data_IF_842201142351
#
_entry.id   IF_842201142351
#
_cell.length_a   1.000
_cell.length_b   1.000
_cell.length_c   1.000
_cell.angle_alpha   90.00
_cell.angle_beta   90.00
_cell.angle_gamma   90.00
#
_symmetry.space_group_name_H-M   'P 1'
#
loop_
_entity.id
_entity.type
_entity.pdbx_description
1 polymer ?
#
# COMPACT_ATOMS: atom_id res chain seq x y z
N UNK A 1 -25.35 -18.04 32.11
CA UNK A 1 -26.19 -17.43 30.21
C UNK A 1 -25.45 -16.64 29.92
N UNK A 2 -24.36 -16.54 29.18
CA UNK A 2 -23.56 -15.29 28.08
C UNK A 2 -23.72 -15.82 27.00
N UNK A 3 -24.39 -15.33 26.07
CA UNK A 3 -24.79 -15.42 24.36
C UNK A 3 -23.40 -15.06 23.61
N UNK A 4 -22.74 -15.32 23.45
CA UNK A 4 -21.48 -15.19 22.80
C UNK A 4 -22.13 -15.00 21.43
N UNK A 5 -22.20 -13.83 20.51
CA UNK A 5 -22.86 -13.48 19.60
C UNK A 5 -21.48 -14.01 18.27
N UNK A 6 -22.19 -15.09 17.31
CA UNK A 6 -21.50 -16.02 16.23
C UNK A 6 -21.35 -15.27 15.14
N UNK A 7 -21.73 -14.11 15.49
CA UNK A 7 -20.88 -12.98 14.28
C UNK A 7 -19.42 -12.65 14.48
N UNK A 8 -19.03 -12.88 15.73
CA UNK A 8 -17.90 -12.73 16.65
C UNK A 8 -16.88 -13.57 16.13
N UNK A 9 -17.04 -15.18 16.02
CA UNK A 9 -16.45 -15.88 16.19
C UNK A 9 -15.11 -15.84 15.01
N UNK A 10 -13.96 -16.82 15.01
CA UNK A 10 -13.15 -16.75 14.23
C UNK A 10 -13.43 -17.44 13.21
N UNK A 11 -12.87 -17.20 12.13
CA UNK A 11 -13.68 -18.35 10.57
C UNK A 11 -13.27 -19.97 10.66
N UNK A 12 -12.56 -20.53 11.64
CA UNK A 12 -12.43 -21.39 11.39
C UNK A 12 -13.33 -22.23 12.90
N UNK A 13 -13.75 -21.18 13.66
CA UNK A 13 -14.67 -21.40 14.68
C UNK A 13 -15.79 -21.38 14.28
N UNK A 14 -16.27 -20.62 13.00
CA UNK A 14 -17.35 -21.28 12.73
C UNK A 14 -18.02 -22.37 11.58
N UNK A 15 -16.63 -22.84 11.05
CA UNK A 15 -16.71 -23.77 10.40
C UNK A 15 -16.27 -24.77 11.03
N UNK A 16 -16.09 -25.17 12.57
CA UNK A 16 -16.26 -26.44 13.37
C UNK A 16 -17.97 -26.35 13.79
N UNK A 17 -18.66 -24.96 14.08
CA UNK A 17 -19.70 -25.17 14.49
C UNK A 17 -21.29 -25.27 13.34
N UNK A 18 -20.59 -25.20 12.70
CA UNK A 18 -21.28 -25.17 10.95
C UNK A 18 -21.21 -27.08 10.58
N UNK A 19 -20.54 -27.39 10.98
CA UNK A 19 -20.00 -29.10 10.85
C UNK A 19 -20.93 -29.49 11.72
N UNK A 20 -20.85 -29.30 13.07
CA UNK A 20 -21.60 -29.74 14.38
C UNK A 20 -22.99 -29.79 14.48
N UNK A 21 -23.75 -28.67 13.72
CA UNK A 21 -25.02 -27.87 13.39
C UNK A 21 -25.42 -28.74 12.64
N UNK A 22 -24.74 -29.17 11.38
CA UNK A 22 -25.43 -30.09 10.46
C UNK A 22 -25.34 -31.52 10.62
N UNK A 23 -24.39 -31.88 11.66
CA UNK A 23 -24.16 -33.13 11.64
C UNK A 23 -25.32 -33.60 12.79
N UNK A 24 -25.71 -32.82 14.14
CA UNK A 24 -26.81 -32.88 14.98
C UNK A 24 -28.10 -33.20 13.92
N UNK A 25 -28.27 -32.48 12.88
CA UNK A 25 -29.59 -32.75 12.48
C UNK A 25 -29.43 -33.83 11.25
N UNK A 26 -28.26 -34.14 10.91
CA UNK A 26 -28.44 -35.30 10.22
C UNK A 26 -28.77 -36.63 10.64
N UNK A 27 -28.25 -36.77 12.16
CA UNK A 27 -28.72 -37.50 13.41
C UNK A 27 -30.10 -37.92 13.72
N UNK A 28 -30.98 -36.67 13.35
CA UNK A 28 -32.16 -36.57 14.08
C UNK A 28 -32.89 -35.41 14.51
N UNK A 29 -31.89 -34.77 15.19
CA UNK A 29 -32.34 -33.79 15.59
C UNK A 29 -33.05 -32.51 15.43
N UNK A 30 -33.90 -31.88 15.60
CA UNK A 30 -34.76 -30.54 15.00
C UNK A 30 -33.59 -29.48 14.88
N UNK A 31 -34.15 -28.68 13.84
CA UNK A 31 -33.56 -27.63 13.70
C UNK A 31 -33.73 -26.50 14.89
N UNK A 32 -34.69 -26.48 15.65
CA UNK A 32 -34.91 -25.73 16.81
C UNK A 32 -33.55 -26.08 18.08
N UNK A 33 -34.01 -27.42 18.14
CA UNK A 33 -33.30 -27.94 19.41
C UNK A 33 -31.90 -27.43 19.03
N UNK A 34 -31.04 -27.61 17.78
CA UNK A 34 -29.86 -27.30 17.36
C UNK A 34 -29.37 -26.05 17.21
N UNK A 35 -30.49 -24.83 16.76
CA UNK A 35 -30.10 -23.69 17.20
C UNK A 35 -30.39 -22.67 18.66
N UNK A 36 -30.84 -23.62 19.62
CA UNK A 36 -30.59 -23.52 21.19
C UNK A 36 -29.46 -23.88 21.81
N UNK A 37 -28.81 -24.75 21.33
CA UNK A 37 -27.81 -25.78 21.44
C UNK A 37 -26.44 -24.70 21.19
N UNK A 38 -26.78 -24.01 19.69
CA UNK A 38 -25.59 -23.34 19.17
C UNK A 38 -25.62 -22.28 19.45
N UNK A 39 -26.31 -21.41 20.21
CA UNK A 39 -26.92 -19.82 20.31
C UNK A 39 -26.91 -19.10 19.06
N UNK A 40 -27.82 -20.02 17.79
CA UNK A 40 -27.86 -19.65 16.27
C UNK A 40 -29.31 -19.54 16.01
N UNK A 41 -29.52 -18.34 14.82
CA UNK A 41 -31.31 -18.79 14.63
C UNK A 41 -31.43 -19.87 13.88
N UNK A 42 -32.89 -20.53 14.18
CA UNK A 42 -33.19 -21.83 13.31
C UNK A 42 -33.08 -21.58 11.91
N UNK A 43 -32.96 -20.15 11.23
CA UNK A 43 -33.16 -19.69 9.61
C UNK A 43 -31.55 -20.20 9.52
N UNK A 44 -30.84 -19.89 10.00
CA UNK A 44 -28.91 -19.88 10.36
C UNK A 44 -28.81 -21.60 9.90
N UNK A 45 -29.41 -22.36 10.86
CA UNK A 45 -29.41 -24.09 10.99
C UNK A 45 -30.17 -24.47 9.72
N UNK A 46 -30.81 -23.73 9.33
CA UNK A 46 -31.69 -24.60 7.96
C UNK A 46 -30.59 -24.09 6.47
N UNK A 47 -30.21 -22.76 6.57
CA UNK A 47 -28.95 -22.83 6.02
C UNK A 47 -28.02 -23.28 5.45
N UNK A 48 -27.72 -24.01 6.89
CA UNK A 48 -26.00 -24.52 7.01
C UNK A 48 -26.44 -25.99 6.46
N UNK A 49 -27.69 -26.38 7.05
CA UNK A 49 -28.01 -28.07 6.34
C UNK A 49 -28.69 -27.63 4.44
N UNK A 50 -28.90 -26.78 3.97
CA UNK A 50 -29.50 -26.80 2.46
C UNK A 50 -28.28 -26.55 2.09
N UNK A 51 -27.40 -25.94 2.55
CA UNK A 51 -26.04 -25.66 2.04
C UNK A 51 -24.91 -26.74 1.68
N UNK A 52 -24.75 -27.64 3.49
CA UNK A 52 -24.03 -29.14 3.07
C UNK A 52 -25.24 -30.52 2.35
N UNK A 53 -26.92 -30.14 1.89
CA UNK A 53 -27.19 -31.25 1.07
C UNK A 53 -27.25 -30.98 -0.33
N UNK A 54 -27.10 -29.73 -0.60
CA UNK A 54 -26.49 -29.33 -1.77
C UNK A 54 -25.29 -29.29 -2.58
N UNK A 55 -24.30 -29.09 -1.51
CA UNK A 55 -23.05 -29.09 -2.14
C UNK A 55 -21.66 -30.10 -1.16
N UNK A 56 -22.29 -30.71 -0.23
CA UNK A 56 -21.61 -31.59 0.70
C UNK A 56 -20.22 -30.26 1.47
N UNK A 57 -19.30 -31.57 2.14
CA UNK A 57 -18.13 -30.53 3.37
C UNK A 57 -18.25 -29.70 2.86
N UNK A 58 -17.24 -28.76 1.34
CA UNK A 58 -17.00 -27.98 0.95
C UNK A 58 -17.61 -26.64 1.21
N UNK A 59 -18.98 -26.65 0.91
CA UNK A 59 -20.21 -25.67 1.11
C UNK A 59 -20.06 -25.26 2.98
N UNK A 60 -19.66 -25.87 3.69
CA UNK A 60 -19.23 -25.47 5.02
C UNK A 60 -18.11 -24.44 5.56
N UNK A 61 -17.02 -24.32 4.47
CA UNK A 61 -15.57 -23.86 4.75
C UNK A 61 -15.83 -22.33 4.97
N UNK A 62 -15.62 -21.83 5.47
CA UNK A 62 -15.22 -20.51 5.61
C UNK A 62 -14.91 -19.51 4.04
N UNK A 63 -16.22 -18.96 3.53
CA UNK A 63 -15.62 -18.05 2.51
C UNK A 63 -15.08 -17.02 3.21
N UNK A 64 -14.39 -16.12 2.20
CA UNK A 64 -13.79 -14.91 2.87
C UNK A 64 -15.09 -13.72 3.33
N UNK A 65 -14.79 -13.49 4.67
CA UNK A 65 -15.63 -12.11 4.60
C UNK A 65 -15.11 -11.09 3.88
N UNK A 66 -16.19 -10.28 3.72
CA UNK A 66 -15.48 -8.62 3.01
C UNK A 66 -15.63 -9.06 1.52
N UNK A 67 -15.58 -7.58 1.16
CA UNK A 67 -15.82 -8.05 -1.05
C UNK A 67 -14.53 -8.32 -1.13
N UNK A 68 -14.39 -8.73 -2.46
CA UNK A 68 -13.53 -9.63 -3.19
C UNK A 68 -12.65 -8.41 -3.28
N UNK A 69 -11.36 -8.67 -3.75
CA UNK A 69 -10.07 -7.89 -4.16
C UNK A 69 -10.50 -7.59 -5.23
N UNK A 70 -10.92 -6.25 -5.67
CA UNK A 70 -11.18 -5.68 -6.90
C UNK A 70 -12.73 -5.68 -7.37
N UNK A 71 -13.69 -5.66 -6.59
CA UNK A 71 -14.67 -5.73 -6.43
C UNK A 71 -15.43 -3.89 -6.49
N UNK A 72 -15.93 -3.42 -6.99
CA UNK A 72 -16.29 -2.03 -7.45
C UNK A 72 -14.82 -1.08 -7.42
N UNK A 73 -13.87 -1.65 -7.51
CA UNK A 73 -12.76 -0.44 -8.14
C UNK A 73 -13.85 0.62 -9.38
N UNK A 74 -13.55 1.71 -8.76
CA UNK A 74 -13.72 3.19 -9.41
C UNK A 74 -13.77 3.31 -11.01
N UNK A 75 -11.76 2.81 -10.80
CA UNK A 75 -10.97 2.87 -12.10
C UNK A 75 -11.26 1.41 -12.79
N UNK A 76 -11.77 1.47 -13.62
CA UNK A 76 -11.57 0.24 -14.69
C UNK A 76 -10.22 -0.11 -15.07
N UNK A 77 -10.17 -1.54 -15.13
CA UNK A 77 -8.51 -2.06 -15.67
C UNK A 77 -7.70 -0.75 -16.61
N UNK A 78 -8.25 -0.70 -17.68
CA UNK A 78 -7.32 -0.01 -18.47
C UNK A 78 -7.36 1.28 -18.19
N UNK A 79 -8.56 2.11 -17.26
CA UNK A 79 -8.03 3.23 -17.19
C UNK A 79 -7.13 3.85 -15.57
N UNK A 80 -7.21 2.17 -14.76
CA UNK A 80 -5.88 2.19 -13.80
C UNK A 80 -4.35 2.22 -14.79
N UNK A 81 -4.25 0.98 -16.06
CA UNK A 81 -3.34 1.17 -16.68
C UNK A 81 -2.60 2.29 -17.53
N UNK A 82 -3.31 3.17 -18.03
CA UNK A 82 -3.12 4.52 -18.30
C UNK A 82 -3.04 5.05 -17.51
N UNK A 83 -3.08 5.56 -16.34
CA UNK A 83 -2.85 6.20 -15.28
C UNK A 83 -1.30 5.79 -14.54
N UNK A 84 -0.79 4.85 -14.34
CA UNK A 84 0.38 4.11 -13.39
C UNK A 84 1.28 4.44 -15.47
N UNK A 85 0.82 4.47 -16.31
CA UNK A 85 1.76 4.67 -17.78
C UNK A 85 1.89 6.69 -17.58
N UNK A 86 1.00 7.52 -17.62
CA UNK A 86 1.43 8.59 -17.32
C UNK A 86 2.22 9.29 -15.86
N UNK A 87 1.86 8.65 -15.00
CA UNK A 87 2.97 8.72 -13.70
C UNK A 87 4.07 8.34 -14.07
N UNK A 88 4.57 7.50 -14.54
CA UNK A 88 5.93 6.32 -15.15
C UNK A 88 6.22 7.42 -15.97
N UNK A 89 5.73 8.00 -17.22
CA UNK A 89 6.19 8.66 -18.38
C UNK A 89 6.65 10.46 -17.91
N UNK A 90 6.52 10.88 -16.59
CA UNK A 90 6.87 12.06 -16.36
C UNK A 90 5.95 12.99 -14.96
N UNK A 91 6.23 14.06 -14.56
CA UNK A 91 5.57 14.52 -14.08
C UNK A 91 3.91 15.12 -14.08
N UNK A 92 3.29 15.59 -13.10
CA UNK A 92 2.35 15.90 -13.34
C UNK A 92 1.90 16.86 -13.95
N UNK A 93 2.70 17.77 -14.01
CA UNK A 93 2.91 19.14 -15.12
C UNK A 93 2.79 18.74 -16.58
N UNK A 94 3.57 17.98 -17.29
CA UNK A 94 3.14 17.32 -18.44
C UNK A 94 1.97 17.30 -19.53
N UNK A 95 1.23 16.38 -18.03
CA UNK A 95 -0.21 16.47 -18.17
C UNK A 95 -1.00 17.51 -17.93
N UNK A 96 -0.45 18.90 -17.83
CA UNK A 96 -1.29 20.07 -17.53
C UNK A 96 -1.95 20.23 -15.99
N UNK A 97 -1.10 20.00 -15.02
CA UNK A 97 -2.17 19.93 -13.98
C UNK A 97 -0.77 21.30 -13.08
N UNK A 98 -1.11 21.44 -12.20
CA UNK A 98 -0.62 22.75 -11.54
C UNK A 98 -0.02 22.00 -10.40
N UNK A 99 1.00 20.82 -10.68
CA UNK A 99 1.58 20.18 -9.07
C UNK A 99 2.82 19.92 -10.13
N UNK A 100 4.03 20.49 -9.18
CA UNK A 100 5.46 20.26 -9.94
C UNK A 100 5.91 18.33 -9.82
N UNK A 101 5.31 17.68 -8.74
CA UNK A 101 5.64 16.48 -8.04
C UNK A 101 4.27 15.32 -8.09
N UNK A 102 4.11 14.22 -8.43
CA UNK A 102 2.90 13.49 -7.95
C UNK A 102 3.05 13.49 -6.29
N UNK A 103 1.55 13.64 -6.04
CA UNK A 103 0.74 13.81 -5.04
C UNK A 103 -0.29 13.66 -4.73
N UNK A 104 -0.87 13.17 -3.90
CA UNK A 104 -2.40 12.02 -3.79
C UNK A 104 -3.41 12.69 -4.76
N UNK A 105 -3.50 14.24 -4.29
CA UNK A 105 -4.35 15.28 -5.01
C UNK A 105 -3.75 15.25 -6.63
N UNK A 106 -2.99 15.20 -6.90
CA UNK A 106 -2.41 15.48 -8.64
C UNK A 106 -2.59 14.13 -9.33
N UNK A 107 -2.51 12.82 -8.33
CA UNK A 107 -3.48 11.92 -9.00
C UNK A 107 -4.68 11.86 -9.20
N UNK A 108 -5.22 12.63 -8.28
CA UNK A 108 -6.88 12.29 -7.84
C UNK A 108 -7.05 13.55 -9.06
N UNK A 109 -6.78 14.94 -9.53
CA UNK A 109 -6.65 15.47 -10.62
C UNK A 109 -6.92 15.11 -11.40
N UNK A 110 -5.74 14.37 -12.18
CA UNK A 110 -5.44 13.74 -13.44
C UNK A 110 -6.54 12.59 -13.68
N UNK A 111 -6.99 11.68 -12.91
CA UNK A 111 -7.95 10.97 -12.96
C UNK A 111 -8.97 11.48 -13.38
N UNK A 112 -9.80 12.77 -12.63
CA UNK A 112 -10.59 13.48 -12.89
C UNK A 112 -10.97 14.31 -13.80
N UNK A 113 -9.80 14.99 -14.56
CA UNK A 113 -9.69 15.63 -15.57
C UNK A 113 -9.38 14.79 -16.80
N UNK A 114 -8.99 13.25 -16.74
CA UNK A 114 -8.48 12.78 -18.06
C UNK A 114 -10.12 11.70 -18.29
N UNK A 115 -10.98 11.16 -16.65
CA UNK A 115 -12.05 10.36 -16.96
C UNK A 115 -13.29 11.05 -16.33
N UNK A 116 -13.11 11.81 -15.65
CA UNK A 116 -14.30 12.57 -15.06
C UNK A 116 -14.70 11.79 -13.95
N UNK A 117 -13.73 11.18 -13.35
CA UNK A 117 -14.20 10.21 -12.11
C UNK A 117 -13.74 10.73 -10.91
N UNK A 118 -14.04 11.59 -9.86
CA UNK A 118 -14.05 12.08 -8.47
C UNK A 118 -13.27 10.67 -7.54
N UNK A 119 -11.82 11.02 -7.12
CA UNK A 119 -11.31 10.29 -6.19
C UNK A 119 -10.81 10.77 -4.66
N UNK A 120 -11.08 10.12 -3.57
CA UNK A 120 -10.49 11.33 -2.42
C UNK A 120 -9.24 10.43 -2.29
N UNK A 121 -8.61 11.17 -1.73
CA UNK A 121 -6.85 11.49 -1.22
C UNK A 121 -6.59 9.61 -0.63
N UNK A 122 -7.85 9.21 0.48
CA UNK A 122 -7.72 7.85 0.65
C UNK A 122 -7.42 6.78 -0.47
N UNK A 123 -8.65 7.11 -1.20
CA UNK A 123 -8.52 5.87 -2.50
C UNK A 123 -7.51 6.00 -3.80
N UNK A 124 -6.73 7.15 -3.86
CA UNK A 124 -6.10 7.42 -4.59
C UNK A 124 -4.46 6.37 -3.48
N UNK A 125 -5.11 6.58 -2.26
CA UNK A 125 -3.17 5.98 -1.65
C UNK A 125 -3.91 4.57 -1.32
N UNK A 126 -5.17 3.92 -1.55
CA UNK A 126 -5.03 2.08 -1.89
C UNK A 126 -5.06 1.69 -2.85
N UNK A 127 -4.81 3.16 -4.28
CA UNK A 127 -4.49 2.65 -5.54
C UNK A 127 -2.83 2.72 -5.71
N UNK A 128 -2.73 3.33 -5.22
CA UNK A 128 -1.24 3.74 -4.79
C UNK A 128 -0.55 2.65 -4.16
N UNK A 129 -0.85 2.24 -3.54
CA UNK A 129 -0.41 0.68 -2.62
C UNK A 129 -0.70 -0.89 -3.17
N UNK A 130 -1.89 -0.52 -3.74
CA UNK A 130 -2.14 -1.65 -5.16
C UNK A 130 -1.45 -1.99 -6.51
N UNK A 131 -1.36 -0.93 -6.51
CA UNK A 131 -0.44 -0.99 -7.92
C UNK A 131 0.94 -1.39 -7.42
N UNK A 132 1.38 -1.53 -5.88
CA UNK A 132 2.97 -1.18 -5.36
C UNK A 132 3.56 -0.29 -5.85
N UNK A 133 3.15 0.92 -5.98
CA UNK A 133 3.47 2.50 -6.69
C UNK A 133 4.46 2.48 -5.00
N UNK A 134 3.70 2.61 -4.21
CA UNK A 134 4.16 3.05 -2.79
C UNK A 134 4.06 2.01 -2.00
N UNK A 135 4.85 2.46 -1.53
CA UNK A 135 5.39 1.40 -0.24
C UNK A 135 6.15 2.05 1.42
N UNK A 136 4.44 2.34 1.39
CA UNK A 136 5.01 3.73 3.07
C UNK A 136 5.73 2.96 3.72
N UNK A 137 5.95 1.52 4.21
CA UNK A 137 6.58 1.20 4.89
C UNK A 137 8.55 1.25 4.58
N UNK A 138 8.70 1.59 3.12
CA UNK A 138 10.18 1.52 2.53
C UNK A 138 10.43 3.02 3.16
N UNK A 139 10.14 4.10 3.47
CA UNK A 139 10.07 5.13 4.52
C UNK A 139 10.23 5.40 5.41
N UNK A 140 10.17 3.99 6.58
CA UNK A 140 10.52 3.72 7.87
C UNK A 140 12.15 2.94 7.46
N UNK A 141 13.00 3.64 7.94
CA UNK A 141 14.21 2.97 8.13
C UNK A 141 14.68 1.53 8.98
N UNK A 142 13.62 1.27 9.91
CA UNK A 142 13.71 0.00 10.10
C UNK A 142 12.21 -0.47 10.15
N UNK A 143 12.14 -1.76 9.67
CA UNK A 143 11.41 -2.41 9.32
C UNK A 143 10.99 -3.78 9.87
N UNK A 144 11.23 -3.34 11.50
CA UNK A 144 10.99 -4.32 12.20
C UNK A 144 10.08 -3.34 13.31
N UNK A 145 9.84 -1.95 13.34
CA UNK A 145 9.15 -1.36 13.68
C UNK A 145 7.51 -1.27 13.42
N UNK A 146 6.53 -1.42 14.40
CA UNK A 146 5.14 -1.39 13.59
C UNK A 146 4.88 -0.05 12.86
N UNK A 147 3.81 -0.19 11.61
CA UNK A 147 3.76 0.50 10.48
C UNK A 147 3.30 1.86 11.75
N UNK A 148 3.76 3.33 11.70
CA UNK A 148 3.92 3.72 12.72
C UNK A 148 2.63 4.52 12.78
N UNK A 149 1.64 4.64 13.79
CA UNK A 149 0.91 5.95 14.21
C UNK A 149 1.71 6.67 14.95
N UNK A 150 1.91 7.83 14.87
CA UNK A 150 2.81 8.85 14.97
C UNK A 150 4.01 9.13 15.49
N UNK A 151 4.54 9.09 14.65
CA UNK A 151 5.31 10.76 14.01
C UNK A 151 6.31 10.34 15.21
N UNK A 152 7.91 9.78 15.55
CA UNK A 152 8.53 9.66 15.82
C UNK A 152 9.73 11.10 15.29
N UNK A 153 9.54 12.56 15.86
CA UNK A 153 10.74 13.60 15.85
C UNK A 153 11.88 12.73 16.25
N UNK A 154 12.87 12.42 14.57
CA UNK A 154 13.93 12.14 14.94
C UNK A 154 14.55 13.29 15.89
N UNK A 155 14.69 12.25 17.44
CA UNK A 155 15.72 13.10 18.40
C UNK A 155 17.06 13.85 17.31
N UNK A 156 16.88 14.95 17.82
CA UNK A 156 17.71 15.98 17.60
C UNK A 156 19.01 15.12 17.61
N UNK A 157 20.40 15.17 17.03
CA UNK A 157 21.09 14.17 17.42
C UNK A 157 21.86 14.85 18.12
N UNK A 158 22.16 14.51 19.73
CA UNK A 158 23.02 14.67 20.84
C UNK A 158 24.86 15.20 19.22
N UNK A 159 25.33 15.99 19.89
CA UNK A 159 26.16 16.62 19.26
C UNK A 159 27.04 16.19 18.36
N UNK A 160 27.41 16.06 17.22
CA UNK A 160 28.57 15.16 16.74
C UNK A 160 27.94 14.34 15.08
N UNK A 161 26.53 13.92 15.38
CA UNK A 161 26.01 13.48 14.08
C UNK A 161 25.31 14.08 12.78
N UNK A 162 26.13 14.79 12.06
CA UNK A 162 25.25 15.96 10.95
C UNK A 162 24.30 16.98 11.85
N UNK A 163 24.80 18.36 11.46
CA UNK A 163 24.20 19.41 12.06
C UNK A 163 22.78 19.70 11.13
N UNK A 164 21.45 19.73 11.54
CA UNK A 164 20.07 20.00 11.05
C UNK A 164 20.19 21.48 10.99
N UNK A 165 19.83 21.36 9.70
CA UNK A 165 19.41 22.77 9.39
C UNK A 165 18.12 23.24 10.22
N UNK A 166 18.78 24.81 10.87
CA UNK A 166 17.74 25.46 12.16
C UNK A 166 16.55 25.64 11.93
N UNK A 167 16.44 25.63 10.62
CA UNK A 167 14.84 26.18 9.91
C UNK A 167 14.54 25.34 8.76
N UNK A 168 15.18 23.87 8.45
CA UNK A 168 14.79 22.94 7.63
C UNK A 168 13.85 22.11 8.05
N UNK A 169 12.82 21.86 6.65
CA UNK A 169 11.60 20.86 6.87
C UNK A 169 12.19 19.73 6.87
N UNK A 170 12.17 18.56 7.83
CA UNK A 170 12.07 17.52 7.98
C UNK A 170 11.03 16.06 6.92
N UNK A 171 12.13 15.75 6.03
CA UNK A 171 11.28 14.26 5.24
C UNK A 171 12.12 13.48 5.36
N UNK A 172 11.21 12.48 5.31
CA UNK A 172 11.65 10.82 4.53
C UNK A 172 11.79 10.99 3.09
N UNK A 173 12.80 10.41 2.71
CA UNK A 173 12.98 9.78 1.41
C UNK A 173 13.59 8.50 1.36
N UNK A 174 12.82 7.96 0.05
CA UNK A 174 13.14 6.42 -0.57
C UNK A 174 13.05 6.68 -1.69
N UNK A 175 14.42 5.61 -1.92
CA UNK A 175 14.32 5.08 -3.51
C UNK A 175 14.16 3.39 -3.51
N UNK A 176 12.54 3.32 -4.35
CA UNK A 176 11.96 2.17 -4.31
C UNK A 176 12.16 1.10 -5.90
N UNK A 177 12.33 -0.03 -5.82
CA UNK A 177 12.28 -1.02 -7.49
C UNK A 177 11.24 -1.47 -7.07
N UNK A 178 9.79 -1.14 -7.69
CA UNK A 178 8.61 -2.06 -6.94
C UNK A 178 8.24 -3.02 -7.55
N UNK A 179 8.85 -3.15 -8.93
CA UNK A 179 8.65 -4.14 -10.50
C UNK A 179 9.94 -4.59 -10.45
N UNK A 180 10.72 -5.05 -9.82
CA UNK A 180 11.93 -6.20 -10.06
C UNK A 180 11.38 -7.36 -10.87
N UNK A 181 11.94 -7.59 -12.05
CA UNK A 181 11.54 -8.62 -12.81
C UNK A 181 11.70 -10.20 -11.84
N UNK A 182 11.46 -10.96 -11.38
CA UNK A 182 11.60 -12.09 -10.83
C UNK A 182 13.07 -12.69 -11.09
N UNK A 183 14.06 -12.72 -9.52
CA UNK A 183 15.24 -13.49 -10.50
C UNK A 183 14.70 -14.47 -10.94
N UNK A 184 16.00 -15.09 -12.18
CA UNK A 184 15.74 -16.34 -12.76
C UNK A 184 16.39 -17.48 -11.94
N UNK A 185 16.33 -17.50 -10.72
CA UNK A 185 16.59 -18.88 -9.82
C UNK A 185 15.55 -18.87 -9.08
N UNK A 186 14.06 -18.37 -8.71
CA UNK A 186 12.86 -18.76 -8.63
C UNK A 186 11.83 -18.89 -9.32
N UNK A 187 11.68 -20.25 -9.99
CA UNK A 187 10.86 -20.85 -10.60
C UNK A 187 9.51 -20.27 -10.81
N UNK A 188 9.20 -20.22 -11.89
CA UNK A 188 7.69 -19.21 -12.06
C UNK A 188 6.81 -19.87 -11.59
N UNK A 189 6.77 -18.39 -10.86
CA UNK A 189 5.46 -18.14 -9.79
C UNK A 189 4.21 -18.57 -10.83
N UNK A 190 3.27 -19.42 -11.05
CA UNK A 190 2.49 -19.48 -11.46
C UNK A 190 1.35 -17.86 -11.85
N UNK A 191 1.65 -17.47 -13.10
CA UNK A 191 1.36 -16.71 -13.63
C UNK A 191 -0.05 -16.40 -13.61
N UNK A 192 -0.90 -16.38 -12.56
CA UNK A 192 -2.72 -15.63 -12.51
C UNK A 192 -2.30 -14.53 -12.92
N UNK A 193 -2.51 -14.50 -14.36
CA UNK A 193 -2.83 -13.01 -15.12
C UNK A 193 -4.08 -12.56 -14.78
N UNK A 194 -4.14 -10.82 -13.72
CA UNK A 194 -5.44 -10.50 -13.90
C UNK A 194 -4.38 -9.43 -12.99
N UNK A 195 -5.12 -7.74 -13.29
CA UNK A 195 -5.19 -6.84 -12.46
C UNK A 195 -5.18 -6.89 -10.76
N UNK A 196 -5.76 -7.80 -10.21
CA UNK A 196 -5.82 -7.79 -9.03
C UNK A 196 -4.96 -8.87 -7.97
N UNK A 197 -3.57 -9.29 -9.17
CA UNK A 197 -3.01 -10.40 -8.80
C UNK A 197 -1.25 -10.19 -8.83
N UNK A 198 -1.29 -9.08 -9.77
CA UNK A 198 0.26 -8.40 -9.53
C UNK A 198 0.55 -7.65 -10.87
N UNK A 199 0.47 -6.41 -10.90
CA UNK A 199 1.40 -5.59 -11.93
C UNK A 199 2.48 -6.01 -12.12
N UNK A 200 3.49 -6.85 -11.80
CA UNK A 200 4.67 -7.16 -11.40
C UNK A 200 5.41 -7.26 -12.46
N UNK A 201 5.10 -7.42 -14.17
CA UNK A 201 5.89 -7.31 -15.08
C UNK A 201 5.31 -6.56 -16.53
N UNK A 202 4.23 -6.09 -16.23
CA UNK A 202 3.44 -5.00 -17.33
C UNK A 202 4.62 -3.76 -17.57
N UNK A 203 5.06 -3.04 -16.64
CA UNK A 203 5.82 -2.18 -16.48
C UNK A 203 7.36 -2.11 -16.55
N UNK A 204 7.76 -2.99 -16.45
CA UNK A 204 9.17 -3.38 -16.57
C UNK A 204 9.89 -2.36 -15.55
N UNK A 205 11.12 -2.12 -15.12
CA UNK A 205 12.14 -1.67 -14.01
C UNK A 205 11.64 -0.38 -13.73
N UNK A 206 10.94 -0.20 -13.14
CA UNK A 206 9.86 1.09 -12.69
C UNK A 206 11.17 1.36 -11.41
N UNK A 207 11.53 2.33 -11.18
CA UNK A 207 12.10 3.09 -9.97
C UNK A 207 11.00 4.21 -9.63
N UNK A 208 10.97 4.36 -8.63
CA UNK A 208 10.43 5.48 -7.77
C UNK A 208 11.06 6.26 -6.58
N UNK A 209 11.23 7.37 -6.88
CA UNK A 209 11.35 7.94 -5.72
C UNK A 209 10.43 8.79 -4.73
N UNK A 210 10.20 8.53 -3.38
CA UNK A 210 9.29 9.12 -2.78
C UNK A 210 9.53 9.68 -1.75
N UNK A 211 8.87 10.57 -1.11
CA UNK A 211 9.13 11.70 0.16
C UNK A 211 7.85 12.06 0.86
N UNK A 212 7.57 11.83 1.82
CA UNK A 212 7.03 12.24 2.96
C UNK A 212 7.47 13.55 3.98
N UNK A 213 6.74 14.56 3.98
CA UNK A 213 7.07 15.82 4.63
C UNK A 213 6.17 15.55 6.37
N UNK A 214 7.27 16.20 7.31
CA UNK A 214 6.58 16.16 8.25
C UNK A 214 5.16 16.61 8.67
N UNK A 215 4.37 17.23 7.97
CA UNK A 215 2.81 16.96 7.69
C UNK A 215 2.25 16.25 7.54
N UNK A 216 2.80 14.78 6.58
CA UNK A 216 2.39 13.67 6.18
C UNK A 216 2.05 13.80 4.70
N UNK A 217 2.38 14.67 4.11
CA UNK A 217 2.09 14.54 2.50
C UNK A 217 3.35 14.47 1.64
N UNK A 218 2.60 13.28 1.30
CA UNK A 218 3.40 12.64 0.13
C UNK A 218 3.78 12.83 -1.69
N UNK A 219 5.24 13.19 -1.65
CA UNK A 219 5.21 13.71 -2.65
C UNK A 219 6.36 12.52 -3.52
N UNK A 220 6.00 12.42 -4.69
CA UNK A 220 6.50 11.08 -5.15
C UNK A 220 6.99 11.17 -7.08
N UNK A 221 7.48 10.40 -7.68
CA UNK A 221 8.25 10.78 -8.96
C UNK A 221 8.69 9.30 -9.21
N UNK A 222 8.11 8.64 -10.30
CA UNK A 222 8.05 7.22 -11.16
C UNK A 222 8.63 7.65 -12.29
N UNK A 223 9.98 6.53 -12.93
CA UNK A 223 9.75 6.44 -13.96
C UNK A 223 10.82 4.71 -14.46
N UNK A 224 11.25 4.85 -15.73
CA UNK A 224 12.09 3.42 -16.30
C UNK A 224 13.08 4.09 -15.97
N UNK A 225 13.71 2.79 -15.51
CA UNK A 225 15.30 2.71 -15.18
C UNK A 225 15.52 3.55 -13.89
N UNK A 226 16.80 3.37 -13.62
CA UNK A 226 17.41 4.08 -12.06
C UNK A 226 17.68 5.68 -12.24
N UNK A 227 17.59 6.00 -10.84
CA UNK A 227 17.83 7.99 -11.00
C UNK A 227 19.32 8.21 -11.17
N UNK A 228 19.70 9.22 -11.21
CA UNK A 228 20.32 9.44 -10.95
C UNK A 228 21.11 10.54 -9.95
N UNK A 229 22.01 11.56 -9.95
CA UNK A 229 22.26 13.06 -9.13
C UNK A 229 21.51 13.75 -9.44
N UNK A 230 21.35 13.86 -11.00
CA UNK A 230 20.77 15.35 -11.24
C UNK A 230 19.57 14.93 -11.14
N UNK A 231 18.64 13.76 -11.45
CA UNK A 231 17.46 13.32 -10.77
C UNK A 231 16.75 14.02 -9.45
N UNK A 232 17.67 13.22 -8.62
CA UNK A 232 17.63 12.97 -7.34
C UNK A 232 17.72 14.64 -6.92
N UNK A 233 18.51 15.25 -7.28
CA UNK A 233 18.81 16.71 -6.81
C UNK A 233 18.21 17.73 -7.80
N UNK A 234 17.21 17.42 -8.59
CA UNK A 234 15.59 18.43 -8.94
C UNK A 234 14.64 17.69 -8.45
N UNK A 235 14.41 16.67 -7.81
CA UNK A 235 13.41 16.14 -7.24
C UNK A 235 13.29 16.81 -5.68
N UNK A 236 14.60 16.52 -4.94
CA UNK A 236 14.83 17.56 -3.63
C UNK A 236 14.74 19.23 -4.14
N UNK A 237 15.21 19.79 -4.97
CA UNK A 237 14.44 21.19 -5.25
C UNK A 237 13.61 21.29 -5.67
N UNK A 238 12.47 20.69 -6.04
CA UNK A 238 11.25 20.62 -6.01
C UNK A 238 10.67 20.74 -4.81
N UNK A 239 10.97 19.92 -3.99
CA UNK A 239 10.21 19.52 -2.81
C UNK A 239 11.28 21.21 -1.78
N UNK A 240 12.26 21.60 -1.95
CA UNK A 240 12.76 22.92 -1.47
C UNK A 240 11.91 24.21 -1.78
N UNK A 241 11.89 23.98 -2.97
CA UNK A 241 10.75 25.29 -3.34
C UNK A 241 9.06 25.01 -2.76
N UNK A 242 8.61 23.71 -2.68
CA UNK A 242 7.97 23.67 -2.26
C UNK A 242 7.38 23.78 -0.99
N UNK A 243 8.82 22.89 -0.35
CA UNK A 243 8.48 23.75 1.65
C UNK A 243 9.02 25.67 1.83
N UNK A 244 9.50 26.22 0.82
CA UNK A 244 10.10 27.64 0.75
C UNK A 244 11.11 27.82 1.81
N UNK A 245 11.78 26.26 2.37
CA UNK A 245 13.39 26.02 3.13
C UNK A 245 14.15 25.36 2.70
N UNK A 246 15.47 25.19 3.60
CA UNK A 246 15.96 24.26 3.36
C UNK A 246 15.31 22.79 3.72
N UNK A 247 15.88 21.54 3.53
CA UNK A 247 15.36 20.16 3.63
C UNK A 247 16.53 19.56 4.78
N UNK A 248 15.68 18.86 5.66
CA UNK A 248 16.49 17.79 6.65
C UNK A 248 16.16 16.57 6.27
N UNK A 249 16.97 16.10 5.41
CA UNK A 249 16.44 14.96 4.95
C UNK A 249 16.69 13.35 5.17
N UNK A 250 15.82 12.92 5.87
CA UNK A 250 15.68 11.07 6.92
C UNK A 250 15.76 10.28 5.38
N UNK A 251 17.22 9.59 4.88
CA UNK A 251 16.70 8.48 4.11
C UNK A 251 16.55 6.74 4.58
N UNK A 252 15.40 6.42 4.14
CA UNK A 252 15.29 5.27 4.82
C UNK A 252 15.47 3.97 3.50
N UNK A 253 14.54 3.57 2.54
CA UNK A 253 15.07 2.11 1.62
C UNK A 253 15.68 2.92 0.36
N UNK A 254 17.08 2.65 0.37
CA UNK A 254 17.39 2.96 -1.00
C UNK A 254 18.42 2.04 -1.50
N UNK A 255 18.06 1.65 -2.89
CA UNK A 255 19.07 0.65 -3.48
C UNK A 255 20.48 0.27 -3.41
N UNK A 256 20.77 -1.18 -3.29
CA UNK A 256 22.33 -1.35 -2.58
C UNK A 256 23.11 -0.79 -4.35
N UNK A 257 24.48 0.02 -3.66
CA UNK A 257 25.23 0.53 -5.03
C UNK A 257 25.03 1.99 -5.52
N UNK A 258 23.40 2.30 -5.13
CA UNK A 258 22.56 3.68 -5.52
C UNK A 258 22.95 4.97 -4.59
N UNK A 259 23.32 4.33 -3.45
CA UNK A 259 24.17 5.51 -2.26
C UNK A 259 24.90 6.62 -2.53
N UNK A 260 26.23 6.34 -3.58
CA UNK A 260 26.89 7.51 -4.03
C UNK A 260 26.05 8.79 -4.73
N UNK A 261 25.13 8.20 -5.24
CA UNK A 261 24.22 9.22 -5.82
C UNK A 261 23.82 10.47 -4.52
N UNK A 262 23.70 9.98 -3.40
CA UNK A 262 23.58 11.21 -2.50
C UNK A 262 24.94 11.85 -2.49
N UNK A 263 25.59 11.37 -2.26
CA UNK A 263 27.38 11.90 -2.11
C UNK A 263 27.03 12.82 -3.50
N UNK A 264 26.85 12.81 -4.39
CA UNK A 264 26.67 13.54 -5.63
C UNK A 264 26.30 14.73 -5.04
N UNK A 265 25.32 14.86 -4.70
CA UNK A 265 24.66 15.98 -4.17
C UNK A 265 24.89 17.45 -4.21
N UNK A 266 24.83 18.33 -4.76
CA UNK A 266 25.88 19.43 -4.54
C UNK A 266 25.75 20.24 -2.97
N UNK A 267 27.15 20.60 -2.67
CA UNK A 267 27.18 20.90 -1.07
C UNK A 267 26.93 22.17 -0.81
N UNK A 268 26.31 22.98 -1.37
CA UNK A 268 25.86 24.41 -1.09
C UNK A 268 23.85 24.01 -1.53
N UNK A 269 23.53 22.86 -1.84
CA UNK A 269 22.33 22.75 -2.10
C UNK A 269 21.53 22.78 -0.47
N UNK A 270 20.65 23.29 -0.23
CA UNK A 270 19.88 23.31 0.97
C UNK A 270 19.70 22.38 1.66
N UNK A 271 20.11 20.82 1.59
CA UNK A 271 19.82 19.50 2.04
C UNK A 271 20.40 19.52 3.02
N UNK A 272 19.83 18.94 4.20
CA UNK A 272 21.27 17.57 5.01
C UNK A 272 20.45 16.41 4.78
N UNK A 273 21.33 15.66 4.55
CA UNK A 273 20.85 14.11 4.47
C UNK A 273 21.66 13.46 5.81
N UNK A 274 20.54 12.88 6.54
CA UNK A 274 20.58 12.20 7.70
C UNK A 274 20.56 10.42 7.17
N UNK A 275 21.69 9.84 7.28
CA UNK A 275 21.80 8.28 7.16
C UNK A 275 20.88 7.75 8.55
N UNK A 276 20.42 7.03 8.35
CA UNK A 276 20.33 6.24 10.04
C UNK A 276 21.24 5.51 10.56
N UNK A 277 21.55 4.98 11.44
CA UNK A 277 22.49 3.94 12.03
C UNK A 277 22.23 2.09 10.88
N UNK A 278 23.01 1.86 10.48
CA UNK A 278 22.29 1.24 9.89
C UNK A 278 22.44 -0.76 11.19
#
# INVERSE_FOLDING_TARGET
>A
MTSGDARKLPAEALEVLRRRAVAAVEAGASRVEVARMFGVSRKTVGAWVQAYRTAGDPALRPKPRGRRPGEQLVLSPPHQAATIKAIIAGSPETHGLPHRLWNRQAVAEFVNHRYRILLSATTVTHYLGRWGLIEEAALTPDPARRPIPVFVPVQRPAAGAGTWLPDGEPLWLAWTRPHTPPDTGRGPVAAGHNLLTGFRTHFGDVHVLVAVTNRGVLHFQARLGPFDAGDVTAFLRELAAQAGRGLNVVVGRWPAGAHEVLRSVPAGFPARFILPPG
#
